data_IF_525902797812
#
_entry.id   IF_525902797812
#
_cell.length_a   1.000
_cell.length_b   1.000
_cell.length_c   1.000
_cell.angle_alpha   90.00
_cell.angle_beta   90.00
_cell.angle_gamma   90.00
#
_symmetry.space_group_name_H-M   'P 1'
#
loop_
_entity.id
_entity.type
_entity.pdbx_description
1 polymer ?
#
# COMPACT_ATOMS: atom_id res chain seq x y z
N UNK A 1 -11.32 -9.18 -0.64
CA UNK A 1 -10.49 -8.98 0.26
C UNK A 1 -11.25 -8.23 1.02
N UNK A 2 -10.60 -8.64 3.04
CA UNK A 2 -12.04 -7.74 3.65
C UNK A 2 -11.16 -6.82 4.29
N UNK A 3 -12.38 -5.80 4.55
CA UNK A 3 -11.74 -4.11 4.95
C UNK A 3 -11.06 -4.46 6.44
N UNK A 4 -10.30 -3.60 6.57
CA UNK A 4 -8.96 -4.05 7.06
C UNK A 4 -7.99 -4.81 7.54
N UNK A 5 -7.98 -5.98 7.12
CA UNK A 5 -7.23 -6.96 6.50
C UNK A 5 -5.51 -6.50 6.16
N UNK A 6 -5.04 -7.62 6.61
CA UNK A 6 -3.44 -7.77 5.81
C UNK A 6 -3.33 -7.19 4.15
N UNK A 7 -4.12 -8.11 4.17
CA UNK A 7 -4.30 -8.36 2.14
C UNK A 7 -4.52 -7.04 1.62
N UNK A 8 -5.67 -6.13 1.75
CA UNK A 8 -6.53 -4.74 2.12
C UNK A 8 -5.13 -3.81 2.36
N UNK A 9 -4.32 -3.90 3.11
CA UNK A 9 -3.50 -2.75 4.04
C UNK A 9 -2.55 -2.75 2.82
N UNK A 10 -1.99 -3.84 2.49
CA UNK A 10 -0.95 -4.20 1.37
C UNK A 10 -1.28 -4.06 0.12
N UNK A 11 -3.18 -3.86 -0.16
CA UNK A 11 -2.62 -3.26 -1.90
C UNK A 11 -3.22 -4.28 -2.71
N UNK A 12 -3.67 -5.77 -1.99
CA UNK A 12 -3.73 -6.86 -2.97
C UNK A 12 -5.20 -6.44 -3.64
N UNK A 13 -5.27 -6.44 -4.72
CA UNK A 13 -6.63 -6.26 -5.66
C UNK A 13 -7.55 -7.29 -6.00
N UNK A 14 -8.76 -7.48 -5.13
CA UNK A 14 -9.59 -8.95 -5.51
C UNK A 14 -9.46 -9.09 -7.34
N UNK A 15 -9.67 -10.82 -7.59
CA UNK A 15 -9.86 -10.87 -8.99
C UNK A 15 -8.49 -10.43 -9.68
N UNK A 16 -7.93 -9.23 -10.08
CA UNK A 16 -6.40 -9.29 -10.30
C UNK A 16 -4.72 -9.62 -10.08
N UNK A 17 -5.19 -9.60 -8.59
CA UNK A 17 -3.82 -9.70 -8.12
C UNK A 17 -3.58 -11.40 -7.80
N UNK A 18 -2.59 -12.35 -8.26
CA UNK A 18 -2.19 -13.17 -8.59
C UNK A 18 -1.27 -13.44 -7.28
N UNK A 19 -0.95 -13.91 -6.34
CA UNK A 19 -0.01 -14.20 -5.22
C UNK A 19 1.08 -15.37 -5.95
N UNK A 20 2.42 -14.89 -6.59
CA UNK A 20 3.48 -16.07 -7.48
C UNK A 20 4.00 -17.05 -5.87
N UNK A 21 4.22 -15.95 -5.20
CA UNK A 21 5.57 -16.40 -4.12
C UNK A 21 5.62 -15.79 -2.90
N UNK A 22 5.93 -16.37 -1.83
CA UNK A 22 5.98 -16.17 -0.58
C UNK A 22 7.53 -16.04 -0.05
N UNK A 23 8.34 -14.75 -0.03
CA UNK A 23 9.49 -14.91 0.41
C UNK A 23 10.18 -15.35 -0.86
N UNK A 24 11.23 -16.51 -0.58
CA UNK A 24 12.04 -17.26 -1.38
C UNK A 24 11.29 -18.42 -2.09
N UNK A 25 10.03 -18.32 -1.60
CA UNK A 25 9.28 -19.60 -1.70
C UNK A 25 8.09 -19.40 -3.17
N UNK A 26 8.24 -20.14 -4.24
CA UNK A 26 7.55 -20.11 -5.88
C UNK A 26 6.54 -20.70 -5.20
N UNK A 27 5.35 -20.28 -5.06
CA UNK A 27 3.78 -21.09 -5.45
C UNK A 27 3.59 -21.29 -6.41
N UNK A 28 4.31 -22.39 -7.35
CA UNK A 28 3.82 -23.09 -8.44
C UNK A 28 3.51 -24.96 -8.39
N UNK A 29 2.40 -25.09 -6.57
CA UNK A 29 1.91 -25.94 -6.65
C UNK A 29 0.69 -25.41 -6.18
N UNK A 30 -0.54 -26.31 -6.52
CA UNK A 30 -1.85 -26.19 -5.38
C UNK A 30 -1.73 -27.36 -4.35
N UNK A 31 -2.71 -26.49 -3.17
CA UNK A 31 -2.21 -27.48 -2.31
C UNK A 31 -2.43 -25.79 -0.91
N UNK A 32 -1.94 -26.86 0.46
CA UNK A 32 -1.95 -26.12 1.90
C UNK A 32 -0.85 -24.36 1.72
N UNK A 33 -0.02 -24.76 0.71
CA UNK A 33 1.82 -24.18 1.03
C UNK A 33 1.52 -22.57 1.26
N UNK A 34 0.79 -22.21 0.55
CA UNK A 34 0.64 -20.59 0.92
C UNK A 34 0.00 -20.54 2.10
N UNK A 35 -0.78 -21.10 2.63
CA UNK A 35 -1.43 -20.90 3.85
C UNK A 35 -0.83 -21.52 5.04
N UNK A 36 0.02 -22.61 4.73
CA UNK A 36 1.12 -22.81 6.06
C UNK A 36 2.20 -21.65 6.19
N UNK A 37 3.24 -21.51 4.76
CA UNK A 37 3.83 -20.16 4.97
C UNK A 37 3.04 -18.90 5.55
N UNK A 38 2.00 -19.00 5.71
CA UNK A 38 1.62 -18.04 6.19
C UNK A 38 1.36 -17.72 7.62
N UNK A 39 1.06 -19.00 8.37
CA UNK A 39 0.83 -19.47 9.41
C UNK A 39 2.20 -19.34 10.14
N UNK A 40 3.32 -19.61 9.41
CA UNK A 40 4.73 -20.31 10.03
C UNK A 40 5.08 -18.02 9.65
N UNK A 41 4.69 -17.43 8.99
CA UNK A 41 4.99 -16.16 8.89
C UNK A 41 4.17 -15.30 10.21
N UNK A 42 3.21 -15.58 11.16
CA UNK A 42 2.27 -15.04 11.56
C UNK A 42 2.98 -13.97 12.70
N UNK A 43 2.62 -12.36 12.55
CA UNK A 43 3.57 -11.40 13.31
C UNK A 43 4.62 -11.06 12.25
N UNK A 44 5.25 -11.73 11.51
CA UNK A 44 6.43 -11.27 10.71
C UNK A 44 6.01 -10.26 9.47
N UNK A 45 7.03 -9.77 9.04
CA UNK A 45 6.81 -9.18 7.99
C UNK A 45 7.07 -10.14 6.87
N UNK A 46 6.52 -10.37 5.66
CA UNK A 46 6.76 -11.65 4.29
C UNK A 46 6.50 -10.77 3.19
N UNK A 47 7.37 -10.76 2.36
CA UNK A 47 7.54 -10.33 1.00
C UNK A 47 6.61 -11.19 0.30
N UNK A 48 5.80 -10.93 -0.65
CA UNK A 48 4.82 -11.20 -1.94
C UNK A 48 5.02 -10.47 -2.93
N UNK A 49 5.98 -11.90 -4.19
CA UNK A 49 5.66 -11.04 -5.42
C UNK A 49 4.25 -11.61 -6.14
N UNK A 50 3.81 -10.69 -6.41
CA UNK A 50 2.41 -10.48 -7.09
C UNK A 50 2.40 -10.14 -8.53
N UNK A 51 1.38 -10.65 -9.54
CA UNK A 51 1.07 -10.63 -10.14
C UNK A 51 -0.01 -9.93 -10.97
N UNK A 52 -0.53 -8.34 -11.16
CA UNK A 52 -1.76 -7.89 -11.55
C UNK A 52 -1.76 -8.09 -12.99
N UNK A 53 -2.86 -8.98 -12.92
CA UNK A 53 -3.50 -9.18 -14.47
C UNK A 53 -4.20 -7.67 -15.74
N UNK A 54 -4.76 -6.92 -14.75
CA UNK A 54 -5.59 -6.03 -15.56
C UNK A 54 -4.21 -4.96 -15.95
N UNK A 55 -2.94 -4.50 -15.24
CA UNK A 55 -1.76 -4.05 -15.67
C UNK A 55 -0.85 -4.82 -16.53
N UNK A 56 -0.86 -6.36 -16.19
CA UNK A 56 0.22 -7.17 -16.97
C UNK A 56 1.58 -6.82 -16.33
N UNK A 57 1.68 -6.01 -14.85
CA UNK A 57 2.86 -6.02 -14.35
C UNK A 57 3.25 -7.07 -12.75
N UNK A 58 4.45 -6.91 -12.38
CA UNK A 58 4.78 -7.67 -11.00
C UNK A 58 4.67 -6.98 -10.55
N UNK A 59 4.18 -6.88 -8.98
CA UNK A 59 4.58 -5.74 -7.82
C UNK A 59 4.81 -6.69 -7.01
N UNK A 60 5.74 -5.70 -6.08
CA UNK A 60 6.40 -6.36 -4.95
C UNK A 60 5.42 -5.86 -3.72
N UNK A 61 5.17 -6.11 -3.00
CA UNK A 61 4.31 -5.67 -1.77
C UNK A 61 5.71 -5.75 -0.56
N UNK A 62 5.61 -4.37 -0.58
CA UNK A 62 6.62 -3.83 0.10
C UNK A 62 7.20 -2.45 0.53
N UNK A 63 6.66 -1.88 1.95
CA UNK A 63 7.49 -0.45 2.44
C UNK A 63 6.56 0.70 1.35
N UNK A 64 7.31 1.97 2.48
CA UNK A 64 7.33 2.71 1.90
C UNK A 64 8.94 3.52 0.93
N UNK A 65 8.40 3.01 -0.41
CA UNK A 65 9.87 3.10 -1.18
C UNK A 65 10.82 3.98 -1.05
N UNK A 66 12.26 3.87 -0.71
CA UNK A 66 13.45 4.95 -0.58
C UNK A 66 13.00 5.80 -1.56
N UNK A 67 12.91 7.27 -1.67
CA UNK A 67 13.40 8.16 -2.67
C UNK A 67 11.78 8.03 -3.03
N UNK A 68 10.64 7.45 -2.62
CA UNK A 68 9.45 7.83 -3.01
C UNK A 68 8.50 9.40 -2.88
N UNK A 69 7.74 9.87 -3.61
CA UNK A 69 7.06 10.68 -2.97
C UNK A 69 6.46 10.55 -1.54
N UNK A 70 6.10 9.59 -0.97
CA UNK A 70 5.83 9.32 0.09
C UNK A 70 7.28 9.19 1.08
N UNK A 71 8.09 8.82 0.92
CA UNK A 71 9.00 8.68 1.71
C UNK A 71 9.92 10.02 1.88
N UNK A 72 9.80 10.88 0.80
CA UNK A 72 10.34 12.53 0.43
C UNK A 72 9.40 13.68 1.51
N UNK A 73 7.96 12.97 1.22
CA UNK A 73 7.19 13.30 2.19
C UNK A 73 6.92 13.44 3.84
N UNK A 74 7.82 12.10 4.06
CA UNK A 74 8.33 11.78 5.39
C UNK A 74 6.96 10.75 6.32
N UNK A 75 6.25 10.10 5.32
CA UNK A 75 5.57 9.27 5.23
C UNK A 75 6.43 7.68 6.25
N UNK A 76 5.75 7.20 7.08
CA UNK A 76 6.51 5.85 7.77
C UNK A 76 5.61 4.85 7.59
N UNK A 77 6.15 4.20 6.79
CA UNK A 77 5.15 2.52 6.64
C UNK A 77 4.79 2.21 8.05
N UNK A 78 3.64 1.51 8.21
CA UNK A 78 3.13 0.54 9.46
C UNK A 78 2.29 1.31 10.26
N UNK A 79 2.71 2.75 10.60
CA UNK A 79 2.30 3.79 11.88
C UNK A 79 1.95 5.03 10.90
N UNK A 80 1.79 5.56 9.88
CA UNK A 80 1.40 6.22 9.49
C UNK A 80 0.15 6.09 8.41
N UNK A 81 -1.14 6.81 9.33
CA UNK A 81 -2.46 6.72 8.68
C UNK A 81 -3.19 7.95 7.87
N UNK A 82 -3.15 7.57 6.79
CA UNK A 82 -4.12 9.03 6.45
C UNK A 82 -5.15 9.05 6.20
N UNK A 83 -5.49 9.88 7.25
CA UNK A 83 -7.27 10.39 7.71
C UNK A 83 -8.15 11.50 7.54
N UNK A 84 -7.17 11.89 6.46
CA UNK A 84 -7.63 13.18 6.04
C UNK A 84 -6.87 14.18 4.72
N UNK A 85 -7.14 14.38 4.09
CA UNK A 85 -6.52 15.75 3.10
C UNK A 85 -7.45 17.40 3.07
N UNK A 86 -6.49 18.35 2.56
CA UNK A 86 -6.81 19.43 2.77
C UNK A 86 -8.31 19.88 1.91
N UNK A 87 -8.33 19.40 0.27
CA UNK A 87 -9.15 18.95 -0.82
C UNK A 87 -10.39 18.64 -0.12
N UNK A 88 -11.23 19.38 -0.36
CA UNK A 88 -12.67 18.92 0.28
C UNK A 88 -12.73 17.30 -1.56
N UNK A 89 -12.73 16.61 -0.57
CA UNK A 89 -13.14 15.24 -1.82
C UNK A 89 -14.61 16.06 -1.96
N UNK A 90 -15.14 15.90 -3.40
CA UNK A 90 -16.59 15.61 -3.96
C UNK A 90 -16.93 14.53 -3.55
N UNK A 91 -18.55 14.20 -3.04
CA UNK A 91 -19.34 12.86 -2.62
C UNK A 91 -19.04 12.08 -3.75
N UNK A 92 -18.29 12.03 -5.14
CA UNK A 92 -17.98 10.74 -5.94
C UNK A 92 -16.55 10.61 -6.20
N UNK A 93 -15.48 11.14 -5.16
CA UNK A 93 -13.80 11.05 -5.77
C UNK A 93 -13.50 10.49 -4.34
N UNK A 94 -12.48 9.11 -4.75
CA UNK A 94 -12.23 8.73 -3.31
C UNK A 94 -10.52 9.29 -3.23
N UNK A 95 -9.78 8.71 -2.36
CA UNK A 95 -8.64 9.35 -2.34
C UNK A 95 -7.61 9.16 -3.20
N UNK A 96 -7.79 7.91 -4.07
CA UNK A 96 -7.28 7.71 -5.25
C UNK A 96 -7.11 8.69 -6.45
N UNK A 97 -8.27 9.19 -6.75
CA UNK A 97 -8.82 10.59 -7.40
C UNK A 97 -7.93 11.58 -7.44
N UNK A 98 -7.66 11.90 -6.04
CA UNK A 98 -7.22 13.63 -5.55
C UNK A 98 -5.88 13.05 -5.88
N UNK A 99 -5.17 11.78 -5.17
CA UNK A 99 -3.46 12.02 -5.83
C UNK A 99 -3.23 12.23 -7.33
N UNK A 100 -4.05 11.01 -7.99
CA UNK A 100 -4.13 11.58 -9.19
C UNK A 100 -4.21 12.64 -9.77
N UNK A 101 -5.38 13.47 -9.44
CA UNK A 101 -5.74 15.13 -10.09
C UNK A 101 -4.69 15.84 -9.51
N UNK A 102 -3.88 15.74 -8.14
CA UNK A 102 -2.65 15.90 -7.77
C UNK A 102 -1.13 16.30 -8.39
N UNK A 103 -0.76 15.31 -9.37
CA UNK A 103 0.15 15.20 -10.10
C UNK A 103 1.03 16.40 -10.41
N UNK A 104 2.35 16.46 -10.28
CA UNK A 104 3.21 17.76 -9.80
C UNK A 104 2.67 18.50 -8.85
N UNK A 105 1.88 18.37 -8.04
CA UNK A 105 1.16 19.58 -7.22
C UNK A 105 1.62 19.08 -5.47
N UNK A 106 2.08 20.04 -4.87
CA UNK A 106 2.16 20.08 -3.36
C UNK A 106 0.39 19.15 -2.51
N UNK A 107 0.55 18.01 -2.42
CA UNK A 107 -0.49 17.47 -1.55
C UNK A 107 -1.16 17.62 0.27
N UNK A 108 -1.58 18.07 0.53
CA UNK A 108 -1.62 18.14 1.79
C UNK A 108 -2.64 17.20 3.16
N UNK A 109 -1.91 16.50 3.23
CA UNK A 109 -3.06 15.11 3.49
C UNK A 109 -2.69 15.15 5.34
N UNK A 110 -3.71 15.01 6.61
CA UNK A 110 -3.64 14.57 7.68
C UNK A 110 -3.45 13.37 8.05
N UNK A 111 -1.93 12.97 8.66
CA UNK A 111 -1.94 11.81 9.24
C UNK A 111 -1.60 11.62 10.73
N UNK A 112 -2.84 10.47 10.88
CA UNK A 112 -1.94 9.86 12.26
C UNK A 112 -1.02 9.08 12.84
N UNK A 113 -0.42 9.29 13.24
CA UNK A 113 0.74 8.29 13.56
C UNK A 113 0.37 7.30 14.68
N UNK A 114 0.56 5.58 14.72
CA UNK A 114 0.06 5.08 16.03
C UNK A 114 1.29 4.77 16.79
N UNK A 115 2.29 4.94 16.76
CA UNK A 115 3.87 5.46 17.51
C UNK A 115 3.58 6.74 18.64
N UNK A 116 3.17 7.89 18.31
CA UNK A 116 3.27 9.22 18.68
C UNK A 116 2.11 9.33 19.35
N UNK A 117 0.53 8.55 18.57
CA UNK A 117 -0.95 8.79 18.92
C UNK A 117 -1.16 10.35 19.05
N UNK A 118 -0.57 10.52 17.28
CA UNK A 118 -0.97 12.46 16.99
C UNK A 118 -0.98 12.16 15.74
N UNK A 119 -2.26 12.99 15.42
CA UNK A 119 -1.97 13.93 14.19
C UNK A 119 -1.20 14.65 13.86
N UNK A 120 -0.76 14.53 12.19
CA UNK A 120 0.38 15.43 11.82
C UNK A 120 -0.11 16.11 10.43
N UNK A 121 0.77 17.45 9.50
CA UNK A 121 0.08 17.74 8.38
C UNK A 121 1.41 17.50 7.81
N UNK A 122 1.22 16.45 6.87
CA UNK A 122 1.95 16.06 5.36
C UNK A 122 1.66 16.62 4.45
N UNK A 123 2.82 16.85 3.79
CA UNK A 123 2.81 17.20 2.28
C UNK A 123 3.73 16.62 1.05
N UNK A 124 2.75 15.95 0.49
CA UNK A 124 3.18 14.85 -0.58
C UNK A 124 3.40 15.58 -2.11
N UNK A 125 4.05 15.40 -2.70
CA UNK A 125 4.22 15.90 -3.90
C UNK A 125 3.77 14.48 -4.69
N UNK A 126 2.42 14.38 -5.06
CA UNK A 126 2.70 12.61 -6.53
C UNK A 126 3.58 13.21 -7.28
N UNK A 127 3.96 12.23 -8.10
CA UNK A 127 4.47 12.55 -9.14
C UNK A 127 4.18 11.11 -10.05
N UNK A 128 3.87 10.71 -10.93
CA UNK A 128 3.78 9.69 -12.06
C UNK A 128 4.82 8.82 -12.42
N UNK A 129 6.50 9.64 -12.65
CA UNK A 129 7.42 9.89 -13.16
C UNK A 129 8.57 9.49 -12.45
N UNK A 130 8.71 9.33 -11.20
CA UNK A 130 9.69 9.00 -10.18
C UNK A 130 10.09 7.45 -10.09
#
# INVERSE_FOLDING_TARGET
VQKGSPALNAGLEPFFDFILSIGNTRLNKEGDLLKDLLKANVEKAVKLEVYNSKTQRMRELEDVEARSPAALAGLVAHTDFIVGADQVLQDSEDFFSLVETSEGKPLKLLVYNTQTDQCREVVVTPNGAW
#
